data_IF_000368592111
#
_entry.id   IF_000368592111
#
_cell.length_a   1.000
_cell.length_b   1.000
_cell.length_c   1.000
_cell.angle_alpha   90.00
_cell.angle_beta   90.00
_cell.angle_gamma   90.00
#
_symmetry.space_group_name_H-M   'P 1'
#
loop_
_entity.id
_entity.type
_entity.pdbx_description
1 polymer ?
#
# COMPACT_ATOMS: atom_id res chain seq x y z
N UNK A 1 -17.12 3.88 41.40
CA UNK A 1 -17.51 3.98 39.98
C UNK A 1 -15.70 4.51 39.67
N UNK A 2 -15.60 3.92 38.62
CA UNK A 2 -14.11 4.01 37.61
C UNK A 2 -14.32 4.23 36.51
N UNK A 3 -15.09 4.86 35.49
CA UNK A 3 -14.77 4.91 33.89
C UNK A 3 -13.28 5.06 33.62
N UNK A 4 -12.88 3.61 32.91
CA UNK A 4 -12.00 3.62 32.45
C UNK A 4 -12.07 4.38 31.21
N UNK A 5 -11.73 4.97 30.90
CA UNK A 5 -11.42 5.79 29.43
C UNK A 5 -10.34 5.51 28.44
N UNK A 6 -10.89 4.06 28.29
CA UNK A 6 -10.60 3.85 26.52
C UNK A 6 -10.60 4.78 25.80
N UNK A 7 -9.42 5.30 25.37
CA UNK A 7 -9.22 5.90 24.08
C UNK A 7 -9.93 4.73 22.78
N UNK A 8 -11.20 5.24 22.31
CA UNK A 8 -11.88 4.77 21.16
C UNK A 8 -10.50 5.23 20.26
N UNK A 9 -9.79 4.67 19.65
CA UNK A 9 -9.48 5.41 18.05
C UNK A 9 -9.98 5.55 16.97
N UNK A 10 -10.57 6.70 16.91
CA UNK A 10 -11.56 6.60 15.82
C UNK A 10 -11.97 5.64 14.40
N UNK A 11 -12.61 4.96 14.48
CA UNK A 11 -13.00 4.14 13.89
C UNK A 11 -12.82 4.07 12.11
N UNK A 12 -11.51 3.29 11.72
CA UNK A 12 -10.81 3.51 10.64
C UNK A 12 -11.49 3.59 9.47
N UNK A 13 -11.64 4.83 8.90
CA UNK A 13 -12.68 4.91 7.53
C UNK A 13 -13.07 3.72 6.80
N UNK A 14 -14.09 3.28 6.62
CA UNK A 14 -14.23 2.24 5.87
C UNK A 14 -13.86 2.52 3.83
N UNK A 15 -13.76 1.08 3.57
CA UNK A 15 -13.19 1.24 1.77
C UNK A 15 -14.59 2.21 1.30
N UNK A 16 -14.31 2.95 0.13
CA UNK A 16 -15.49 3.11 -0.70
C UNK A 16 -15.77 2.07 -0.99
N UNK A 17 -17.36 2.21 -1.37
CA UNK A 17 -18.70 1.21 -1.35
C UNK A 17 -18.36 0.45 -3.22
N UNK A 18 -17.44 1.60 -4.23
CA UNK A 18 -17.21 1.59 -5.23
C UNK A 18 -16.26 1.04 -5.70
N UNK A 19 -15.44 0.88 -4.38
CA UNK A 19 -13.94 0.25 -4.71
C UNK A 19 -14.21 -1.33 -4.33
N UNK A 20 -14.91 -1.17 -2.89
CA UNK A 20 -15.16 -2.90 -2.75
C UNK A 20 -16.36 -3.29 -3.72
N UNK A 21 -16.86 -2.77 -4.53
CA UNK A 21 -17.52 -3.58 -5.44
C UNK A 21 -17.14 -4.05 -6.79
N UNK A 22 -16.11 -3.27 -7.04
CA UNK A 22 -14.61 -3.25 -8.16
C UNK A 22 -14.03 -4.54 -7.67
N UNK A 23 -13.25 -4.70 -6.19
CA UNK A 23 -13.17 -5.52 -6.18
C UNK A 23 -13.52 -6.78 -5.63
N UNK A 24 -15.01 -7.09 -5.49
CA UNK A 24 -15.44 -8.25 -4.89
C UNK A 24 -16.37 -8.61 -6.15
N UNK A 25 -17.01 -7.58 -6.92
CA UNK A 25 -17.77 -8.06 -7.78
C UNK A 25 -17.31 -7.72 -9.83
N UNK A 26 -16.16 -7.24 -9.80
CA UNK A 26 -16.04 -7.25 -10.98
C UNK A 26 -14.45 -8.45 -11.06
N UNK A 27 -13.43 -8.09 -9.62
CA UNK A 27 -12.68 -8.65 -10.25
C UNK A 27 -12.45 -10.24 -9.42
N UNK A 28 -13.64 -10.22 -8.93
CA UNK A 28 -13.97 -11.57 -8.12
C UNK A 28 -12.87 -11.94 -6.57
N UNK A 29 -12.62 -10.44 -6.18
CA UNK A 29 -10.94 -10.57 -5.49
C UNK A 29 -11.92 -11.00 -4.27
N UNK A 30 -10.41 -11.58 -2.95
CA UNK A 30 -10.97 -12.43 -1.39
C UNK A 30 -9.45 -11.62 -0.93
N UNK A 31 -9.90 -12.48 0.42
CA UNK A 31 -8.39 -11.77 1.22
C UNK A 31 -8.57 -10.54 1.48
N UNK A 32 -9.16 -9.09 1.57
CA UNK A 32 -8.60 -8.18 1.79
C UNK A 32 -8.15 -7.92 3.04
N UNK A 33 -7.49 -7.20 3.05
CA UNK A 33 -6.71 -6.64 3.93
C UNK A 33 -6.04 -5.78 4.09
N UNK A 34 -6.20 -4.48 5.10
CA UNK A 34 -6.27 -2.90 5.41
C UNK A 34 -4.34 -3.60 5.85
N UNK A 35 -3.37 -2.85 4.83
CA UNK A 35 -2.24 -2.78 4.86
C UNK A 35 -1.73 -1.80 5.82
N UNK A 36 -1.92 -0.65 5.55
CA UNK A 36 -1.24 0.64 6.52
C UNK A 36 -2.07 1.61 6.05
N UNK A 37 -2.61 2.48 6.91
CA UNK A 37 -3.04 3.61 7.13
C UNK A 37 -1.71 4.81 7.32
N UNK A 38 -1.90 5.61 6.39
CA UNK A 38 -0.76 6.82 6.70
C UNK A 38 -0.70 7.92 6.17
N UNK A 39 -0.11 9.01 6.60
CA UNK A 39 0.10 10.52 6.18
C UNK A 39 1.12 10.79 5.30
N UNK A 40 0.72 11.39 4.05
CA UNK A 40 1.71 11.49 2.98
C UNK A 40 2.69 12.31 3.50
N UNK A 41 4.53 12.10 3.30
CA UNK A 41 5.06 13.24 4.42
C UNK A 41 6.14 13.02 2.71
N UNK A 42 6.84 14.42 2.68
CA UNK A 42 7.38 14.89 1.68
C UNK A 42 8.16 13.61 1.06
N UNK A 43 8.75 13.21 1.77
CA UNK A 43 9.65 12.05 0.91
C UNK A 43 9.01 10.99 0.15
N UNK A 44 7.39 11.24 0.45
CA UNK A 44 6.75 9.98 -0.52
C UNK A 44 5.93 10.62 -1.78
N UNK A 45 6.62 11.76 -1.97
CA UNK A 45 6.17 12.39 -3.04
C UNK A 45 6.78 12.92 -4.09
N UNK A 46 8.24 12.96 -3.32
CA UNK A 46 9.36 13.58 -3.92
C UNK A 46 9.94 13.22 -5.41
N UNK A 47 10.13 13.79 -6.31
CA UNK A 47 10.36 13.11 -7.88
C UNK A 47 11.53 12.52 -8.18
N UNK A 48 12.33 12.75 -7.37
CA UNK A 48 14.13 12.22 -7.71
C UNK A 48 13.60 11.13 -6.75
N UNK A 49 13.22 10.44 -5.56
CA UNK A 49 12.63 8.97 -4.62
C UNK A 49 11.89 8.41 -5.46
N UNK A 50 10.66 9.32 -5.90
CA UNK A 50 9.84 8.11 -6.95
C UNK A 50 8.99 6.88 -6.10
N UNK A 51 8.82 7.36 -4.50
CA UNK A 51 8.53 6.26 -3.99
C UNK A 51 7.42 6.21 -2.62
N UNK A 52 6.73 5.46 -2.39
CA UNK A 52 5.67 5.31 -0.71
C UNK A 52 6.42 4.35 -0.11
N UNK A 53 7.06 4.83 0.65
CA UNK A 53 7.75 3.85 2.17
C UNK A 53 6.58 3.21 2.81
N UNK A 54 6.62 1.96 2.85
CA UNK A 54 5.57 1.33 4.06
C UNK A 54 6.82 0.41 4.92
N UNK A 55 7.16 1.17 6.26
CA UNK A 55 7.86 0.68 7.20
C UNK A 55 6.90 -0.71 7.68
N UNK A 56 7.94 -1.63 8.04
CA UNK A 56 7.69 -2.56 8.32
C UNK A 56 6.79 -3.26 9.60
N UNK A 57 7.30 -2.49 10.55
CA UNK A 57 6.52 -2.35 12.09
C UNK A 57 5.31 -0.90 12.35
N UNK A 58 5.48 -0.74 10.96
CA UNK A 58 3.80 0.25 10.71
C UNK A 58 2.98 -0.82 9.83
N UNK A 59 2.87 -2.13 9.20
CA UNK A 59 1.98 -2.77 8.27
C UNK A 59 1.06 -3.30 9.81
N UNK A 60 -0.10 -3.85 9.56
CA UNK A 60 -0.90 -3.59 10.35
C UNK A 60 -1.15 -5.33 10.45
N UNK A 61 -0.70 -6.18 9.46
CA UNK A 61 -1.61 -7.00 9.01
C UNK A 61 -0.60 -7.87 8.37
N UNK A 62 -0.36 -9.27 7.98
CA UNK A 62 0.65 -10.32 7.25
C UNK A 62 0.22 -10.23 5.80
N UNK A 63 0.12 -9.54 4.45
CA UNK A 63 -0.33 -9.75 3.38
C UNK A 63 0.07 -10.56 2.26
N UNK A 64 1.56 -10.60 2.61
CA UNK A 64 2.72 -11.29 1.60
C UNK A 64 2.38 -12.44 1.75
N UNK A 65 2.18 -13.99 0.91
CA UNK A 65 2.68 -14.84 1.26
C UNK A 65 4.28 -15.67 1.28
N UNK A 66 4.64 -16.63 1.93
CA UNK A 66 6.00 -16.62 1.59
C UNK A 66 6.88 -16.55 0.53
N UNK A 67 6.19 -17.19 -0.64
CA UNK A 67 6.99 -17.41 -1.64
C UNK A 67 7.13 -15.46 -2.37
N UNK A 68 6.22 -14.67 -2.21
CA UNK A 68 6.67 -13.41 -2.18
C UNK A 68 7.35 -12.79 -1.35
N UNK A 69 7.10 -13.66 0.15
CA UNK A 69 8.18 -12.26 0.77
C UNK A 69 9.70 -12.87 0.30
N UNK A 70 9.97 -14.32 -0.19
CA UNK A 70 11.71 -14.39 -0.49
C UNK A 70 11.67 -14.16 -1.70
N UNK A 71 10.70 -13.73 -2.58
CA UNK A 71 10.94 -13.14 -3.85
C UNK A 71 11.26 -11.90 -3.71
N UNK A 72 11.08 -10.69 -2.62
CA UNK A 72 10.90 -9.63 -2.34
C UNK A 72 12.64 -9.19 -1.74
N UNK A 73 12.84 -10.79 -0.77
CA UNK A 73 14.34 -10.38 0.02
C UNK A 73 15.17 -10.84 -1.61
N UNK A 74 15.53 -11.33 -2.78
CA UNK A 74 16.27 -11.76 -3.38
C UNK A 74 16.90 -10.45 -3.71
N UNK A 75 18.31 -10.53 -4.15
CA UNK A 75 18.70 -9.68 -4.84
C UNK A 75 19.06 -10.16 -6.76
N UNK A 76 18.82 -9.21 -7.76
CA UNK A 76 19.41 -9.17 -9.03
C UNK A 76 20.55 -9.78 -9.07
N UNK A 77 21.06 -10.25 -10.58
CA UNK A 77 22.58 -10.62 -10.54
C UNK A 77 23.61 -9.81 -9.99
N UNK A 78 23.37 -8.50 -10.45
CA UNK A 78 24.06 -7.48 -10.06
C UNK A 78 24.59 -7.52 -8.26
N UNK A 79 24.22 -8.48 -7.73
CA UNK A 79 24.25 -8.38 -6.11
C UNK A 79 23.68 -6.66 -5.38
N UNK A 80 23.40 -5.62 -6.36
CA UNK A 80 23.08 -4.37 -5.65
C UNK A 80 21.60 -4.45 -5.74
N UNK A 81 21.10 -4.45 -6.84
CA UNK A 81 19.55 -4.42 -6.38
C UNK A 81 18.44 -5.95 -6.16
N UNK A 82 18.02 -4.86 -5.52
CA UNK A 82 16.33 -6.13 -5.28
C UNK A 82 15.82 -6.86 -6.30
N UNK A 83 15.31 -7.69 -6.51
CA UNK A 83 14.25 -8.17 -6.93
C UNK A 83 12.66 -7.39 -6.74
N UNK A 84 11.97 -6.97 -7.87
CA UNK A 84 10.72 -6.16 -7.48
C UNK A 84 9.32 -7.48 -7.95
N UNK A 85 8.23 -7.02 -7.13
CA UNK A 85 7.11 -7.48 -7.66
C UNK A 85 6.82 -6.69 -8.54
N UNK A 86 6.21 -6.42 -9.60
CA UNK A 86 5.22 -5.91 -10.43
C UNK A 86 4.20 -6.66 -10.26
N UNK A 87 2.58 -5.51 -9.82
CA UNK A 87 1.42 -6.07 -9.50
C UNK A 87 0.58 -5.27 -9.66
N UNK A 88 -0.83 -5.30 -9.72
CA UNK A 88 -1.86 -4.41 -9.80
C UNK A 88 -2.46 -4.01 -8.76
N UNK A 89 -2.49 -2.61 -8.83
CA UNK A 89 -2.99 -1.09 -7.69
C UNK A 89 -3.96 -0.79 -8.95
N UNK A 90 -5.22 -1.08 -7.88
CA UNK A 90 -6.51 -0.15 -7.58
C UNK A 90 -6.08 0.93 -7.38
N UNK A 91 -6.17 2.62 -7.89
CA UNK A 91 -6.11 3.87 -7.82
C UNK A 91 -7.49 4.43 -6.94
N UNK A 92 -7.00 5.65 -6.54
CA UNK A 92 -8.71 6.17 -5.56
C UNK A 92 -9.50 6.33 -6.87
N UNK A 93 -8.95 6.57 -7.88
CA UNK A 93 -9.88 6.97 -9.04
C UNK A 93 -10.68 5.59 -9.48
N UNK A 94 -10.19 4.37 -9.10
CA UNK A 94 -10.35 3.07 -9.87
C UNK A 94 -10.13 2.79 -10.87
N UNK A 95 -9.19 3.63 -11.60
CA UNK A 95 -7.95 2.91 -12.62
C UNK A 95 -6.75 2.10 -12.27
N UNK A 96 -6.75 1.47 -12.86
CA UNK A 96 -5.99 -0.16 -12.79
C UNK A 96 -4.40 0.28 -13.30
N UNK A 97 -3.36 0.78 -12.51
CA UNK A 97 -1.91 1.02 -12.97
C UNK A 97 -1.36 -0.47 -12.45
N UNK A 98 0.10 -0.99 -13.15
CA UNK A 98 0.68 -1.66 -12.15
C UNK A 98 1.99 -1.09 -11.83
N UNK A 99 2.16 -1.46 -10.45
CA UNK A 99 3.04 -0.75 -9.10
C UNK A 99 4.41 -1.84 -9.50
N UNK A 100 5.06 -1.36 -8.99
CA UNK A 100 6.83 -2.07 -8.60
C UNK A 100 6.65 -1.88 -7.35
N UNK A 101 6.51 -3.24 -6.28
CA UNK A 101 6.85 -3.22 -5.21
C UNK A 101 8.38 -3.81 -4.93
N UNK A 102 9.12 -3.14 -4.21
CA UNK A 102 10.24 -3.88 -3.65
C UNK A 102 10.76 -3.75 -2.05
N UNK A 103 11.24 -4.82 -1.53
CA UNK A 103 11.61 -4.82 0.03
C UNK A 103 12.94 -3.97 0.09
N UNK A 104 13.11 -3.29 1.10
CA UNK A 104 14.68 -2.46 0.94
C UNK A 104 14.91 -2.57 2.48
N UNK A 105 16.29 -2.74 2.66
CA UNK A 105 16.64 -2.39 4.14
C UNK A 105 17.14 -1.02 4.50
N UNK A 106 16.39 -0.30 5.45
CA UNK A 106 16.07 0.74 6.16
C UNK A 106 17.16 0.93 7.33
N UNK A 107 18.53 0.72 7.13
CA UNK A 107 19.29 0.72 8.41
C UNK A 107 19.16 -0.79 8.82
N UNK A 108 18.54 -0.41 10.32
CA UNK A 108 18.06 -1.98 11.05
C UNK A 108 16.59 -2.65 10.63
N UNK A 109 16.01 -1.93 9.94
CA UNK A 109 14.51 -2.08 10.13
C UNK A 109 14.31 -2.16 8.48
N UNK A 110 13.49 -3.14 8.16
CA UNK A 110 12.83 -3.30 6.56
C UNK A 110 12.14 -2.90 6.03
N UNK A 111 11.53 -2.06 5.47
CA UNK A 111 10.46 -1.42 4.25
C UNK A 111 10.03 -2.12 3.08
N UNK A 112 8.46 -1.99 2.92
CA UNK A 112 8.51 -2.06 1.23
C UNK A 112 8.39 -0.88 0.60
N UNK A 113 8.57 -1.04 -0.61
CA UNK A 113 9.09 -0.16 -1.20
C UNK A 113 7.93 0.24 -2.46
N UNK A 114 7.09 1.13 -2.88
CA UNK A 114 5.92 1.02 -3.51
C UNK A 114 6.98 2.12 -4.50
N UNK A 115 6.85 2.12 -5.82
CA UNK A 115 7.87 2.74 -6.60
C UNK A 115 7.33 2.94 -7.79
N UNK A 116 7.71 2.84 -8.89
CA UNK A 116 7.39 3.04 -10.51
C UNK A 116 5.88 2.36 -10.15
N UNK A 117 4.54 3.08 -11.08
CA UNK A 117 4.55 4.53 -11.41
C UNK A 117 3.71 5.47 -10.15
N UNK A 118 4.51 5.60 -9.32
CA UNK A 118 3.92 5.83 -7.77
C UNK A 118 3.48 7.98 -8.34
N UNK A 119 4.61 8.63 -8.44
CA UNK A 119 4.41 10.11 -8.74
C UNK A 119 3.23 10.31 -10.25
N UNK A 120 3.16 9.36 -11.00
CA UNK A 120 2.12 9.64 -12.18
C UNK A 120 0.61 9.32 -11.39
N UNK A 121 0.76 8.24 -10.23
CA UNK A 121 -0.53 7.85 -9.78
C UNK A 121 -0.92 9.10 -8.30
N UNK A 122 -0.33 9.47 -7.92
CA UNK A 122 0.03 11.11 -7.08
C UNK A 122 -0.66 11.91 -7.77
N UNK A 123 0.00 12.09 -9.16
CA UNK A 123 -0.58 13.16 -9.77
C UNK A 123 -1.95 13.34 -9.96
N UNK A 124 -2.30 11.94 -11.31
CA UNK A 124 -3.60 11.53 -11.13
C UNK A 124 -4.73 11.61 -10.28
N UNK A 125 -4.70 11.28 -8.77
CA UNK A 125 -5.25 11.17 -7.69
C UNK A 125 -5.34 12.63 -7.05
N UNK A 126 -4.25 13.59 -7.65
CA UNK A 126 -4.03 14.56 -6.59
C UNK A 126 -4.01 14.58 -5.13
N UNK A 127 -3.05 13.12 -4.92
CA UNK A 127 -2.51 13.40 -3.49
C UNK A 127 -1.29 14.52 -3.39
N UNK A 128 -1.36 14.74 -2.45
CA UNK A 128 -0.72 15.93 -1.37
C UNK A 128 0.07 15.46 -0.45
N UNK A 129 1.35 16.55 -0.10
CA UNK A 129 1.42 16.25 1.19
C UNK A 129 0.31 16.95 2.55
N UNK A 130 0.31 15.69 3.71
CA UNK A 130 -0.63 15.55 4.40
C UNK A 130 -1.84 15.11 4.36
N UNK A 131 -1.67 14.46 2.65
CA UNK A 131 -3.07 13.23 2.41
C UNK A 131 -3.01 12.31 3.33
N UNK A 132 -4.00 11.76 4.16
CA UNK A 132 -4.18 10.85 4.74
C UNK A 132 -5.02 9.34 3.48
N UNK A 133 -4.04 8.56 3.27
CA UNK A 133 -4.05 7.28 2.58
C UNK A 133 -4.12 5.99 3.13
N UNK A 134 -4.77 5.59 2.36
CA UNK A 134 -5.07 3.61 3.26
C UNK A 134 -4.19 2.56 1.89
N UNK A 135 -3.36 1.99 2.13
CA UNK A 135 -2.97 0.91 1.28
C UNK A 135 -3.74 -0.66 1.65
N UNK A 136 -4.59 -1.18 0.89
CA UNK A 136 -5.40 -2.65 1.11
C UNK A 136 -4.32 -3.39 -0.08
N UNK A 137 -4.36 -4.54 0.63
CA UNK A 137 -4.26 -5.80 -0.43
C UNK A 137 -5.07 -6.66 -0.50
N UNK A 138 -5.55 -7.24 -1.47
CA UNK A 138 -6.24 -8.27 -1.91
C UNK A 138 -5.87 -9.70 -3.00
N UNK A 139 -6.87 -10.46 -2.76
CA UNK A 139 -6.16 -11.60 -3.53
C UNK A 139 -7.06 -11.73 -5.22
N UNK A 140 -7.06 -11.77 -6.15
CA UNK A 140 -7.38 -12.06 -7.53
C UNK A 140 -6.57 -13.62 -7.58
N UNK A 141 -7.19 -15.19 -8.30
CA UNK A 141 -6.54 -15.73 -8.32
C UNK A 141 -5.27 -16.73 -7.80
N UNK A 142 -5.64 -16.05 -6.66
CA UNK A 142 -4.28 -16.28 -5.68
C UNK A 142 -2.88 -15.32 -5.51
N UNK A 143 -3.28 -14.17 -6.76
CA UNK A 143 -2.00 -13.47 -7.00
C UNK A 143 -2.70 -11.95 -6.16
N UNK A 144 -1.58 -11.64 -5.44
CA UNK A 144 -1.81 -10.00 -4.90
C UNK A 144 -2.15 -8.99 -5.95
N UNK A 145 -3.09 -8.65 -5.25
CA UNK A 145 -2.93 -7.46 -5.80
C UNK A 145 -3.61 -6.17 -4.66
N UNK A 146 -3.41 -4.53 -4.92
CA UNK A 146 -3.47 -3.74 -3.95
C UNK A 146 -4.39 -3.02 -4.40
N UNK A 147 -4.85 -2.08 -3.58
CA UNK A 147 -6.13 -0.61 -3.75
C UNK A 147 -5.31 0.05 -3.03
N UNK A 148 -5.69 1.51 -3.59
CA UNK A 148 -5.23 2.79 -3.09
C UNK A 148 -6.34 3.57 -2.84
N UNK A 149 -6.64 3.63 -1.26
CA UNK A 149 -7.68 5.07 -0.85
C UNK A 149 -7.17 5.80 -0.73
N UNK A 150 -7.76 7.10 -0.89
CA UNK A 150 -7.58 8.59 -0.65
C UNK A 150 -8.54 9.01 0.82
N UNK A 151 -8.50 9.21 2.01
CA UNK A 151 -9.30 9.75 2.73
C UNK A 151 -9.47 11.10 2.72
N UNK A 152 -10.73 11.76 2.54
CA UNK A 152 -11.11 12.84 2.49
C UNK A 152 -10.37 13.58 4.05
N UNK A 153 -9.89 14.45 3.55
CA UNK A 153 -9.61 15.60 5.03
C UNK A 153 -11.13 16.19 5.75
N UNK A 154 -11.13 15.78 6.88
CA UNK A 154 -12.11 16.18 7.86
C UNK A 154 -12.35 17.29 8.13
#
# INVERSE_FOLDING_TARGET
>A
MNYNQRTLDPPVPDMPAQLMNKIVMELHGCDIKLVIQKVLIPTDLDEYQARLSLPNGKIKVEFLTQEERDTLGERKADGVHCIGLELPLIEPSLAVSNINMRKWKLGKTDAYILSSPWIEIVAANGLRVNSCIQLWSFRVEKRLHLALVKLLDN
#
